data_IF_459590038784
#
_entry.id   IF_459590038784
#
_cell.length_a   1.000
_cell.length_b   1.000
_cell.length_c   1.000
_cell.angle_alpha   90.00
_cell.angle_beta   90.00
_cell.angle_gamma   90.00
#
_symmetry.space_group_name_H-M   'P 1'
#
loop_
_entity.id
_entity.type
_entity.pdbx_description
1 polymer ?
#
# COMPACT_ATOMS: atom_id res chain seq x y z
N UNK A 1 11.78 -14.72 0.16
CA UNK A 1 10.45 -14.70 1.13
C UNK A 1 10.42 -15.87 2.29
N UNK A 2 10.77 -17.27 1.07
CA UNK A 2 10.89 -18.86 1.89
C UNK A 2 11.29 -18.95 3.06
N UNK A 3 12.71 -18.63 3.05
CA UNK A 3 13.44 -19.03 4.13
C UNK A 3 13.43 -17.84 5.70
N UNK A 4 12.43 -16.82 5.58
CA UNK A 4 11.80 -16.02 6.33
C UNK A 4 10.83 -17.19 7.17
N UNK A 5 9.87 -17.56 6.16
CA UNK A 5 8.78 -18.61 6.43
C UNK A 5 9.29 -19.44 7.23
N UNK A 6 10.23 -20.41 7.47
CA UNK A 6 10.74 -21.08 8.03
C UNK A 6 12.03 -21.01 9.01
N UNK A 7 12.71 -20.55 8.69
CA UNK A 7 13.79 -19.53 10.07
C UNK A 7 13.60 -18.04 9.91
N UNK A 8 13.45 -17.17 10.96
CA UNK A 8 13.63 -15.84 10.69
C UNK A 8 14.84 -15.28 11.18
N UNK A 9 14.86 -16.06 12.32
CA UNK A 9 16.44 -16.00 13.11
C UNK A 9 17.64 -15.95 12.03
N UNK A 10 17.52 -17.61 11.19
CA UNK A 10 18.71 -17.66 10.73
C UNK A 10 18.70 -16.85 9.60
N UNK A 11 17.59 -16.31 9.02
CA UNK A 11 17.70 -15.40 7.61
C UNK A 11 18.06 -14.13 8.21
N UNK A 12 17.52 -13.50 9.60
CA UNK A 12 17.99 -12.28 9.79
C UNK A 12 18.44 -12.62 10.90
N UNK A 13 20.33 -12.32 11.39
CA UNK A 13 20.27 -12.37 12.89
C UNK A 13 20.41 -11.43 13.74
N UNK A 14 20.34 -10.37 13.05
CA UNK A 14 20.65 -8.85 13.61
C UNK A 14 19.45 -7.93 12.77
N UNK A 15 19.22 -6.80 13.44
CA UNK A 15 18.36 -5.82 12.59
C UNK A 15 19.02 -5.21 12.17
N UNK A 16 18.35 -4.04 11.29
CA UNK A 16 18.91 -2.74 10.31
C UNK A 16 20.08 -1.90 11.01
N UNK A 17 19.54 -1.87 12.47
CA UNK A 17 20.82 -1.15 13.46
C UNK A 17 21.82 -1.97 14.12
N UNK A 18 21.87 -3.41 13.56
CA UNK A 18 22.95 -4.51 13.99
C UNK A 18 22.45 -4.85 15.26
N UNK A 19 21.32 -4.56 15.89
CA UNK A 19 20.77 -5.31 16.88
C UNK A 19 20.68 -6.67 17.06
N UNK A 20 21.51 -7.62 17.95
CA UNK A 20 21.18 -8.76 18.27
C UNK A 20 19.43 -9.33 17.83
N UNK A 21 18.91 -10.79 17.21
CA UNK A 21 18.07 -11.08 17.23
C UNK A 21 17.37 -11.48 18.53
N UNK A 22 18.68 -12.02 19.15
CA UNK A 22 17.55 -12.96 20.74
C UNK A 22 17.83 -11.60 21.98
N UNK A 23 18.51 -10.09 21.54
CA UNK A 23 18.29 -9.30 22.23
C UNK A 23 16.90 -8.20 22.29
N UNK A 24 16.33 -8.75 21.28
CA UNK A 24 14.93 -8.03 21.28
C UNK A 24 13.99 -8.86 21.36
N UNK A 25 13.13 -7.87 22.60
CA UNK A 25 12.32 -8.05 23.40
C UNK A 25 10.99 -8.84 22.45
N UNK A 26 10.36 -8.01 21.00
CA UNK A 26 9.18 -8.35 20.59
C UNK A 26 10.09 -9.87 20.01
N UNK A 27 10.33 -10.22 19.86
CA UNK A 27 11.16 -11.49 18.69
C UNK A 27 10.99 -13.07 19.93
N UNK A 28 10.88 -12.43 20.88
CA UNK A 28 11.09 -13.81 22.14
C UNK A 28 9.71 -14.86 21.82
N UNK A 29 10.10 -15.65 21.51
CA UNK A 29 9.05 -16.98 20.90
C UNK A 29 8.71 -17.06 19.48
N UNK A 30 9.29 -15.92 18.85
CA UNK A 30 9.10 -15.80 17.72
C UNK A 30 10.35 -16.74 16.67
N UNK A 31 9.72 -17.82 16.24
CA UNK A 31 11.07 -18.59 15.75
C UNK A 31 10.71 -18.60 13.55
N UNK A 32 9.15 -18.79 13.35
CA UNK A 32 9.20 -18.76 12.08
C UNK A 32 7.88 -18.31 11.78
N UNK A 33 7.30 -17.91 10.63
CA UNK A 33 6.17 -17.61 9.92
C UNK A 33 4.96 -18.21 10.50
N UNK A 34 4.66 -19.48 11.02
CA UNK A 34 3.73 -20.03 11.91
C UNK A 34 3.09 -19.42 13.10
N UNK A 35 3.99 -18.61 13.46
CA UNK A 35 4.02 -18.33 15.21
C UNK A 35 3.37 -16.31 15.01
N UNK A 36 2.91 -16.27 13.91
CA UNK A 36 2.70 -15.03 13.50
C UNK A 36 1.15 -15.10 12.78
N UNK A 37 0.34 -14.44 13.61
CA UNK A 37 -1.08 -14.58 13.51
C UNK A 37 -1.62 -13.77 12.00
N UNK A 38 -0.90 -12.48 11.62
CA UNK A 38 -1.08 -11.71 10.39
C UNK A 38 0.52 -10.67 9.90
N UNK A 39 0.58 -10.89 8.55
CA UNK A 39 1.54 -9.92 8.07
C UNK A 39 0.84 -8.54 7.69
N UNK A 40 1.20 -7.90 7.68
CA UNK A 40 1.37 -6.50 7.38
C UNK A 40 2.33 -6.01 6.71
N UNK A 41 2.49 -5.45 5.70
CA UNK A 41 3.41 -5.05 4.91
C UNK A 41 2.77 -3.87 4.21
N UNK A 42 3.98 -2.72 4.71
CA UNK A 42 3.66 -1.64 3.87
C UNK A 42 4.91 -1.07 3.18
N UNK A 43 5.13 -1.27 1.83
CA UNK A 43 6.23 -0.85 0.80
C UNK A 43 6.21 0.06 -0.52
N UNK A 44 6.97 0.45 -1.06
CA UNK A 44 7.12 1.20 -2.15
C UNK A 44 8.06 0.22 -2.99
N UNK A 45 7.71 -0.35 -4.31
CA UNK A 45 8.60 -1.02 -5.04
C UNK A 45 8.48 -2.56 -5.06
N UNK A 46 9.94 -3.30 -6.04
CA UNK A 46 9.78 -4.63 -5.24
C UNK A 46 11.21 -4.33 -4.60
N UNK A 47 11.05 -5.54 -3.93
CA UNK A 47 9.74 -6.42 -3.13
C UNK A 47 9.21 -5.96 -2.24
N UNK A 48 7.70 -6.23 -2.62
CA UNK A 48 6.80 -5.79 -2.25
C UNK A 48 5.76 -6.91 -1.74
N UNK A 49 4.75 -6.26 -1.04
CA UNK A 49 3.22 -7.03 -0.92
C UNK A 49 2.77 -8.08 -1.60
N UNK A 50 3.33 -7.74 -2.94
CA UNK A 50 2.79 -8.70 -4.37
C UNK A 50 3.45 -9.87 -4.21
N UNK A 51 4.82 -9.86 -3.70
CA UNK A 51 5.51 -11.11 -3.64
C UNK A 51 5.22 -12.06 -2.40
N UNK A 52 4.83 -11.13 -1.49
CA UNK A 52 4.31 -11.59 -0.22
C UNK A 52 3.49 -12.52 -0.27
N UNK A 53 2.02 -11.92 -1.19
CA UNK A 53 0.88 -12.58 -1.52
C UNK A 53 1.09 -14.00 -2.36
N UNK A 54 1.59 -13.71 -3.63
CA UNK A 54 2.00 -14.53 -4.24
C UNK A 54 2.90 -15.95 -3.51
N UNK A 55 4.00 -15.52 -2.78
CA UNK A 55 4.93 -16.72 -2.19
C UNK A 55 4.37 -17.28 -0.78
N UNK A 56 3.73 -16.51 0.84
CA UNK A 56 2.84 -16.87 1.36
C UNK A 56 1.90 -17.07 1.56
N UNK A 57 0.83 -16.21 1.44
CA UNK A 57 -0.65 -16.57 1.33
C UNK A 57 -0.93 -17.98 1.21
N UNK A 58 -0.75 -18.48 0.66
CA UNK A 58 -1.82 -19.46 -0.37
C UNK A 58 -0.40 -20.38 0.27
N UNK A 59 0.23 -20.54 0.73
CA UNK A 59 1.60 -21.84 1.30
C UNK A 59 1.07 -21.56 2.74
N UNK A 60 1.21 -20.56 3.27
CA UNK A 60 0.99 -21.10 5.04
C UNK A 60 -0.39 -20.43 5.48
N UNK A 61 -1.25 -19.70 4.44
CA UNK A 61 -2.68 -19.40 4.93
C UNK A 61 -2.93 -18.29 6.06
N UNK A 62 -1.88 -17.50 6.14
CA UNK A 62 -1.40 -16.43 6.62
C UNK A 62 -2.22 -15.31 6.29
N UNK A 63 -3.40 -14.04 7.07
CA UNK A 63 -3.89 -13.36 6.55
C UNK A 63 -2.91 -12.21 6.03
N UNK A 64 -2.94 -11.59 4.68
CA UNK A 64 -1.77 -10.97 4.39
C UNK A 64 -2.55 -9.07 4.57
N UNK A 65 -2.07 -8.33 5.02
CA UNK A 65 -2.72 -6.78 4.69
C UNK A 65 -1.35 -5.94 4.65
N UNK A 66 -1.95 -4.66 4.11
CA UNK A 66 -0.94 -3.52 4.08
C UNK A 66 -0.93 -2.45 3.08
N UNK A 67 -0.56 -1.79 3.01
CA UNK A 67 0.23 -0.38 2.27
C UNK A 67 0.58 -0.23 1.10
N UNK A 68 0.26 0.61 0.24
CA UNK A 68 0.94 0.50 -1.08
C UNK A 68 1.14 2.09 -1.98
N UNK A 69 1.93 2.36 -2.53
CA UNK A 69 1.63 3.71 -3.12
C UNK A 69 0.68 3.92 -4.04
N UNK A 70 0.38 4.60 -4.41
CA UNK A 70 -1.15 4.92 -5.24
C UNK A 70 -1.27 4.15 -6.55
N UNK A 71 -0.03 4.32 -7.07
CA UNK A 71 0.21 3.85 -8.48
C UNK A 71 0.29 2.46 -8.58
N UNK A 72 0.60 1.51 -7.59
CA UNK A 72 0.68 0.41 -7.36
C UNK A 72 -1.12 -0.28 -6.63
N UNK A 73 -1.52 0.73 -6.12
CA UNK A 73 -2.91 0.41 -5.54
C UNK A 73 -3.80 -0.99 -6.91
N UNK A 74 -3.63 -0.19 -8.30
CA UNK A 74 -4.66 -1.08 -9.12
C UNK A 74 -3.91 -2.39 -8.97
N UNK A 75 -2.99 -3.09 -8.87
CA UNK A 75 -2.43 -4.45 -9.32
C UNK A 75 -2.56 -5.33 -8.16
N UNK A 76 -3.16 -4.50 -6.80
CA UNK A 76 -3.62 -5.47 -5.35
C UNK A 76 -5.34 -5.93 -5.60
N UNK A 77 -6.04 -5.38 -6.44
CA UNK A 77 -7.23 -5.38 -6.34
C UNK A 77 -7.09 -7.10 -6.99
N UNK A 78 -6.68 -7.84 -7.42
CA UNK A 78 -7.31 -9.01 -7.86
C UNK A 78 -6.96 -9.77 -6.37
N UNK A 79 -6.04 -9.57 -5.84
CA UNK A 79 -5.59 -10.39 -4.40
C UNK A 79 -6.52 -9.70 -3.19
N UNK A 80 -7.35 -9.03 -3.54
CA UNK A 80 -8.55 -8.32 -2.13
C UNK A 80 -9.56 -9.21 -2.75
N UNK A 81 -9.69 -9.24 -4.14
CA UNK A 81 -11.10 -10.00 -4.69
C UNK A 81 -10.79 -11.60 -4.73
N UNK A 82 -10.04 -11.83 -4.45
CA UNK A 82 -9.19 -13.64 -4.41
C UNK A 82 -9.47 -14.13 -3.07
N UNK A 83 -9.22 -12.99 -2.04
CA UNK A 83 -9.59 -12.86 -0.23
C UNK A 83 -7.78 -13.44 0.19
N UNK A 84 -6.82 -13.11 -0.42
CA UNK A 84 -5.62 -13.61 -0.60
C UNK A 84 -5.05 -12.20 -0.02
N UNK A 85 -5.34 -11.20 0.00
CA UNK A 85 -5.45 -9.75 0.58
C UNK A 85 -6.40 -9.23 1.25
N UNK A 86 -6.31 -9.38 2.36
CA UNK A 86 -7.26 -9.12 3.40
C UNK A 86 -7.89 -7.09 3.74
N UNK A 87 -6.65 -6.50 3.26
CA UNK A 87 -6.99 -5.39 3.58
C UNK A 87 -5.89 -4.34 2.91
N UNK A 88 -6.12 -3.21 2.51
CA UNK A 88 -5.10 -2.19 1.67
C UNK A 88 -5.05 -0.96 1.73
N UNK A 89 -4.27 -0.36 2.31
CA UNK A 89 -3.89 1.14 2.18
C UNK A 89 -3.31 1.47 0.71
N UNK A 90 -4.28 2.18 -0.05
CA UNK A 90 -3.57 2.78 -1.48
C UNK A 90 -3.44 4.25 -1.31
N UNK A 91 -1.93 4.52 -1.40
CA UNK A 91 -1.77 6.23 -1.25
C UNK A 91 -2.31 6.68 -0.22
N UNK A 92 -2.92 7.95 -0.67
CA UNK A 92 -3.02 8.94 0.45
C UNK A 92 -4.53 8.94 0.62
N UNK A 93 -5.18 8.38 -0.51
CA UNK A 93 -6.78 7.81 -0.10
C UNK A 93 -6.61 6.93 0.98
N UNK A 94 -6.41 6.07 0.62
CA UNK A 94 -6.34 4.70 1.91
C UNK A 94 -5.57 5.05 3.25
N UNK A 95 -4.79 6.26 3.52
CA UNK A 95 -4.10 6.41 4.48
C UNK A 95 -5.21 7.60 5.27
N UNK A 96 -6.05 8.41 4.03
CA UNK A 96 -7.51 9.67 4.84
C UNK A 96 -8.59 8.88 4.87
N UNK A 97 -8.91 7.44 3.88
CA UNK A 97 -9.75 6.32 5.07
C UNK A 97 -9.72 5.58 6.41
N UNK A 98 -8.55 5.63 6.24
CA UNK A 98 -7.96 5.24 7.55
C UNK A 98 -7.63 5.81 8.90
N UNK A 99 -7.29 6.84 8.75
CA UNK A 99 -7.51 8.58 9.08
C UNK A 99 -8.82 9.26 10.08
N UNK A 100 -9.85 8.15 9.01
CA UNK A 100 -11.33 8.57 9.60
C UNK A 100 -11.75 7.88 10.25
N UNK A 101 -11.67 6.60 9.68
CA UNK A 101 -11.71 5.28 10.59
C UNK A 101 -11.38 5.01 11.91
N UNK A 102 -10.31 5.68 12.24
CA UNK A 102 -9.96 5.50 14.04
C UNK A 102 -9.91 7.20 14.25
N UNK A 103 -10.78 8.02 13.89
CA UNK A 103 -11.28 9.25 14.19
C UNK A 103 -9.76 10.22 14.46
N UNK A 104 -8.88 10.14 14.18
CA UNK A 104 -7.82 10.76 13.77
C UNK A 104 -7.66 11.23 12.80
N UNK A 105 -7.78 12.18 11.94
CA UNK A 105 -7.63 13.27 10.88
C UNK A 105 -6.09 13.55 10.80
N UNK A 106 -5.32 13.86 10.01
CA UNK A 106 -3.65 13.85 9.64
C UNK A 106 -3.80 14.28 8.34
N UNK A 107 -2.33 13.99 7.39
CA UNK A 107 -2.00 14.35 6.33
C UNK A 107 -2.91 13.53 5.33
N UNK A 108 -3.00 12.72 5.40
CA UNK A 108 -3.85 11.68 4.80
C UNK A 108 -5.10 12.89 4.41
N UNK A 109 -6.23 12.95 5.08
CA UNK A 109 -7.59 13.16 5.17
C UNK A 109 -7.21 14.97 4.65
N UNK A 110 -6.48 15.43 4.90
CA UNK A 110 -6.05 17.17 4.34
C UNK A 110 -5.89 16.84 3.16
N UNK A 111 -4.53 16.43 2.47
CA UNK A 111 -4.36 15.92 1.40
C UNK A 111 -5.45 15.62 0.64
N UNK A 112 -6.19 15.29 0.50
CA UNK A 112 -7.52 14.55 0.29
C UNK A 112 -8.03 15.95 -0.63
N UNK A 113 -8.20 16.86 0.48
CA UNK A 113 -9.09 17.79 0.11
C UNK A 113 -8.61 18.74 -0.77
N UNK A 114 -7.14 18.44 -0.84
CA UNK A 114 -6.10 19.59 -1.94
C UNK A 114 -6.10 19.21 -3.03
N UNK A 115 -5.91 17.64 -3.17
CA UNK A 115 -6.21 17.00 -4.25
C UNK A 115 -7.46 17.08 -4.96
N UNK A 116 -8.60 16.93 -4.49
CA UNK A 116 -10.05 17.20 -4.80
C UNK A 116 -10.03 19.12 -5.81
N UNK A 117 -9.32 19.95 -4.99
CA UNK A 117 -9.62 21.19 -5.37
C UNK A 117 -8.65 20.98 -6.85
N UNK A 118 -7.45 20.54 -7.15
CA UNK A 118 -6.63 20.10 -8.34
C UNK A 118 -7.50 19.78 -9.15
N UNK A 119 -8.08 18.74 -9.21
CA UNK A 119 -8.45 17.87 -10.09
C UNK A 119 -9.80 18.31 -10.64
N UNK A 120 -10.61 19.34 -9.56
CA UNK A 120 -11.75 20.38 -10.35
C UNK A 120 -10.95 21.25 -11.33
N UNK A 121 -10.09 22.04 -10.95
CA UNK A 121 -8.97 22.97 -11.98
C UNK A 121 -8.76 22.30 -13.20
N UNK A 122 -8.14 20.83 -13.08
CA UNK A 122 -7.72 20.43 -14.00
C UNK A 122 -8.74 20.61 -15.14
N UNK A 123 -10.09 19.65 -14.27
CA UNK A 123 -11.19 19.23 -15.27
C UNK A 123 -11.45 21.31 -15.67
N UNK A 124 -11.64 22.17 -15.40
CA UNK A 124 -12.31 23.39 -15.61
C UNK A 124 -10.88 23.89 -16.47
N UNK A 125 -9.97 23.57 -16.50
CA UNK A 125 -8.93 24.01 -17.83
C UNK A 125 -8.71 22.98 -19.23
N UNK A 126 -9.38 21.75 -18.96
CA UNK A 126 -9.74 21.12 -19.92
C UNK A 126 -10.74 21.62 -20.70
N UNK A 127 -11.53 21.91 -19.96
CA UNK A 127 -13.18 21.99 -20.82
C UNK A 127 -13.09 23.73 -21.21
N UNK A 128 -12.29 24.29 -20.78
CA UNK A 128 -12.14 26.29 -21.25
C UNK A 128 -11.00 25.86 -22.82
N UNK A 129 -9.78 24.55 -22.70
CA UNK A 129 -9.13 24.51 -23.98
C UNK A 129 -9.63 23.90 -24.53
N UNK A 130 -10.99 22.98 -24.67
CA UNK A 130 -11.80 22.54 -25.48
C UNK A 130 -12.44 23.70 -26.36
N UNK A 131 -13.26 24.38 -25.60
CA UNK A 131 -14.24 25.54 -26.01
C UNK A 131 -13.22 26.25 -26.99
N UNK A 132 -12.10 27.01 -26.61
CA UNK A 132 -11.36 27.44 -26.92
C UNK A 132 -11.01 27.17 -28.77
N UNK A 133 -10.16 25.32 -28.21
CA UNK A 133 -10.42 24.37 -29.84
C UNK A 133 -11.50 24.52 -30.47
N UNK A 134 -12.66 24.61 -30.40
CA UNK A 134 -13.73 24.85 -31.26
C UNK A 134 -14.07 25.97 -31.78
N UNK A 135 -13.98 27.11 -31.22
CA UNK A 135 -14.28 27.84 -31.32
C UNK A 135 -12.85 29.00 -32.48
N UNK A 136 -11.94 28.40 -32.52
CA UNK A 136 -10.42 29.02 -33.48
C UNK A 136 -10.98 27.84 -34.78
N UNK A 137 -11.24 26.20 -34.58
CA UNK A 137 -11.69 25.73 -35.56
C UNK A 137 -13.13 26.32 -36.49
N UNK A 138 -14.04 26.77 -35.96
CA UNK A 138 -15.00 27.29 -36.43
C UNK A 138 -14.45 28.66 -36.86
N UNK A 139 -13.91 29.39 -36.52
CA UNK A 139 -12.99 30.66 -37.31
C UNK A 139 -11.97 30.11 -38.43
N UNK A 140 -11.46 29.13 -38.65
CA UNK A 140 -10.93 28.67 -39.82
C UNK A 140 -11.58 28.35 -41.01
N UNK A 141 -12.66 27.83 -40.73
CA UNK A 141 -13.62 27.08 -41.43
C UNK A 141 -14.65 28.84 -42.19
#
# INVERSE_FOLDING_TARGET
MVSVAEDMKATFPRDFLGTPWDSIPMLQGISNLGDVEMIVCVSAGYPGIKEWVQQISTRYMIPIGGGVTAVSGPEMYPYIQSGQLVGLLSGMKGAAEYEQLVGKPGLGLSGMVAQSYVHVMVVVFILFANVVFFLEKRRKR
#
